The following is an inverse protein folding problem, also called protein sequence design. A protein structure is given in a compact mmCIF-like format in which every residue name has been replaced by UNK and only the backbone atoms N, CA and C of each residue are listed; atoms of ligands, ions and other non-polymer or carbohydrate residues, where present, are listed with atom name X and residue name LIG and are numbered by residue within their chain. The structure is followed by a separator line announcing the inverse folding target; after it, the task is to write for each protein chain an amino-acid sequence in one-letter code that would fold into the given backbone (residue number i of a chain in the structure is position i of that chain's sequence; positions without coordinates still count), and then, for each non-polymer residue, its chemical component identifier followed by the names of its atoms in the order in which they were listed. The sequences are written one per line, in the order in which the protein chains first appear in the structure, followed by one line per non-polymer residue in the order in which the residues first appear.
data_IF_060769012306
#
_entry.id   IF_060769012306
#
_cell.length_a   1.000
_cell.length_b   1.000
_cell.length_c   1.000
_cell.angle_alpha   90.00
_cell.angle_beta   90.00
_cell.angle_gamma   90.00
#
_symmetry.space_group_name_H-M   'P 1'
#
loop_
_entity.id
_entity.type
_entity.pdbx_description
1 polymer ?
#
# COMPACT_ATOMS: atom_id res chain seq x y z
N UNK A 1 17.25 15.84 -12.69
CA UNK A 1 16.77 14.70 -12.77
C UNK A 1 15.97 13.79 -12.28
N UNK A 2 16.91 13.03 -10.97
CA UNK A 2 16.08 12.18 -10.04
C UNK A 2 14.63 12.46 -9.26
N UNK A 3 15.05 13.85 -9.05
CA UNK A 3 13.53 14.48 -8.16
C UNK A 3 12.53 14.52 -9.12
N UNK A 4 12.41 14.44 -10.49
CA UNK A 4 11.15 14.64 -11.58
C UNK A 4 10.60 13.16 -11.65
N UNK A 5 11.87 12.01 -12.04
CA UNK A 5 11.71 11.30 -11.88
C UNK A 5 10.88 10.44 -10.35
N UNK A 6 11.47 10.43 -9.36
CA UNK A 6 10.51 10.32 -8.11
C UNK A 6 9.37 10.73 -8.19
N UNK A 7 8.90 11.70 -8.79
CA UNK A 7 7.51 12.45 -8.72
C UNK A 7 6.59 12.25 -9.44
N UNK A 8 6.99 11.61 -10.65
CA UNK A 8 6.40 11.14 -11.81
C UNK A 8 6.09 9.18 -10.80
N UNK A 9 6.81 8.97 -9.88
CA UNK A 9 6.71 7.76 -9.81
C UNK A 9 5.82 7.67 -8.56
N UNK A 10 5.41 8.88 -7.60
CA UNK A 10 4.91 8.88 -6.66
C UNK A 10 3.85 9.51 -7.43
N UNK A 11 3.46 9.91 -8.10
CA UNK A 11 2.12 10.41 -8.78
C UNK A 11 1.69 9.04 -9.52
N UNK A 12 2.12 8.29 -10.34
CA UNK A 12 1.46 6.91 -10.70
C UNK A 12 0.95 6.07 -9.47
N UNK A 13 1.94 5.97 -8.56
CA UNK A 13 1.60 5.23 -7.59
C UNK A 13 0.01 5.55 -6.95
N UNK A 14 -0.01 6.82 -6.62
CA UNK A 14 -0.91 8.12 -6.19
C UNK A 14 -2.30 7.60 -7.36
N UNK A 15 -2.07 7.90 -8.46
CA UNK A 15 -2.91 6.90 -9.27
C UNK A 15 -3.71 6.01 -9.52
N UNK A 16 -2.82 5.08 -9.65
CA UNK A 16 -3.27 3.50 -9.65
C UNK A 16 -3.52 3.20 -8.50
N UNK A 17 -3.51 3.32 -6.64
CA UNK A 17 -3.87 3.10 -5.63
C UNK A 17 -5.07 3.82 -5.59
N UNK A 18 -5.20 4.78 -5.42
CA UNK A 18 -5.83 5.84 -4.87
C UNK A 18 -7.38 6.28 -5.54
N UNK A 19 -7.01 6.06 -7.37
CA UNK A 19 -8.18 5.97 -8.53
C UNK A 19 -8.36 4.78 -9.38
N UNK A 20 -7.26 4.33 -9.89
CA UNK A 20 -7.40 3.16 -10.45
C UNK A 20 -8.38 2.12 -10.04
N UNK A 21 -7.98 1.68 -8.81
CA UNK A 21 -7.93 0.23 -7.82
C UNK A 21 -9.34 1.00 -7.15
N UNK A 22 -9.76 1.60 -6.74
CA UNK A 22 -11.50 2.07 -6.40
C UNK A 22 -12.42 2.36 -7.98
N UNK A 23 -12.02 2.58 -9.06
CA UNK A 23 -12.64 2.72 -9.85
C UNK A 23 -13.08 1.72 -10.36
N UNK A 24 -12.04 0.77 -10.36
CA UNK A 24 -12.22 -0.67 -11.07
C UNK A 24 -13.16 -1.40 -10.09
N UNK A 25 -13.35 -1.31 -8.81
CA UNK A 25 -13.65 -1.88 -7.66
C UNK A 25 -15.71 -1.59 -7.98
N UNK A 26 -15.30 0.01 -8.46
CA UNK A 26 -17.31 0.71 -8.62
C UNK A 26 -17.39 -0.05 -9.95
N UNK A 27 -16.64 -0.03 -11.10
CA UNK A 27 -16.74 -0.60 -12.76
C UNK A 27 -17.29 -2.37 -12.06
N UNK A 28 -16.45 -2.51 -11.72
CA UNK A 28 -17.10 -4.36 -11.09
C UNK A 28 -18.51 -4.40 -10.77
N UNK A 29 -18.86 -3.51 -9.80
CA UNK A 29 -20.23 -3.25 -8.57
C UNK A 29 -21.12 -3.10 -9.80
N UNK A 30 -20.70 -2.74 -10.77
CA UNK A 30 -22.05 -2.62 -11.77
C UNK A 30 -22.50 -0.68 -12.06
N UNK A 31 -21.33 -0.08 -11.38
CA UNK A 31 -21.72 1.26 -11.53
C UNK A 31 -22.60 1.91 -10.09
N UNK A 32 -22.89 1.35 -9.12
CA UNK A 32 -24.14 1.49 -8.05
C UNK A 32 -23.71 3.46 -7.58
N UNK A 33 -25.36 3.75 -7.52
CA UNK A 33 -24.97 5.42 -7.46
C UNK A 33 -24.22 5.77 -5.90
N UNK A 34 -23.50 6.53 -5.90
CA UNK A 34 -22.38 7.12 -4.89
C UNK A 34 -22.99 7.84 -4.00
N UNK A 35 -24.38 8.54 -3.97
CA UNK A 35 -25.41 8.84 -3.60
C UNK A 35 -26.87 8.20 -3.94
N UNK A 36 -27.75 8.30 -2.54
CA UNK A 36 -27.42 8.85 -1.02
C UNK A 36 -27.19 7.56 -0.11
N UNK A 37 -26.00 7.77 0.74
CA UNK A 37 -25.10 6.43 1.16
C UNK A 37 -25.95 6.78 2.92
N UNK A 38 -26.14 5.89 3.69
CA UNK A 38 -26.37 6.42 5.29
C UNK A 38 -25.18 6.99 5.70
N UNK A 39 -25.28 7.73 7.22
CA UNK A 39 -24.47 8.62 7.22
C UNK A 39 -23.41 7.59 7.99
N UNK A 40 -23.98 6.62 8.94
CA UNK A 40 -22.83 6.00 9.49
C UNK A 40 -21.82 5.10 8.77
N UNK A 41 -22.57 4.56 7.20
CA UNK A 41 -21.26 3.74 6.62
C UNK A 41 -20.69 4.87 5.98
N UNK A 42 -21.67 6.18 5.49
CA UNK A 42 -20.36 7.03 5.15
C UNK A 42 -18.83 7.54 5.87
N UNK A 43 -19.84 7.62 6.79
CA UNK A 43 -18.45 8.48 8.22
C UNK A 43 -17.56 6.82 8.58
N UNK A 44 -18.02 5.74 8.36
CA UNK A 44 -17.54 4.44 8.78
C UNK A 44 -16.41 4.15 7.35
N UNK A 45 -16.81 4.71 6.16
CA UNK A 45 -15.61 4.42 5.33
C UNK A 45 -15.19 5.27 5.41
N UNK A 46 -15.36 6.99 5.49
CA UNK A 46 -14.39 8.10 5.35
C UNK A 46 -13.34 7.62 6.14
N UNK A 47 -13.55 7.44 7.52
CA UNK A 47 -12.49 6.86 8.36
C UNK A 47 -11.77 6.11 7.85
N UNK A 48 -11.50 5.30 7.78
CA UNK A 48 -11.13 4.21 7.11
C UNK A 48 -9.86 4.59 5.89
N UNK A 49 -10.76 5.06 4.91
CA UNK A 49 -10.03 5.85 3.92
C UNK A 49 -9.19 6.84 4.10
N UNK A 50 -9.02 7.10 5.27
CA UNK A 50 -8.44 8.83 5.88
C UNK A 50 -7.15 7.84 6.53
N UNK A 51 -7.41 6.89 7.67
CA UNK A 51 -6.41 6.12 8.01
C UNK A 51 -5.64 5.45 7.04
N UNK A 52 -6.32 4.63 5.83
CA UNK A 52 -5.19 4.34 5.39
C UNK A 52 -4.20 5.49 4.72
N UNK A 53 -4.95 6.16 4.00
CA UNK A 53 -4.01 7.32 3.40
C UNK A 53 -2.88 8.14 3.84
N UNK A 54 -3.44 8.20 5.40
CA UNK A 54 -2.48 8.81 6.45
C UNK A 54 -1.39 7.52 6.55
N UNK A 55 -1.31 6.68 6.49
CA UNK A 55 -0.43 5.22 6.81
C UNK A 55 0.47 5.05 5.72
N UNK A 56 -0.13 5.29 4.35
CA UNK A 56 0.32 5.29 3.25
C UNK A 56 1.57 6.57 3.18
N UNK A 57 0.81 7.44 3.23
CA UNK A 57 1.91 9.16 3.12
C UNK A 57 2.82 8.81 4.07
N UNK A 58 2.75 8.99 5.39
CA UNK A 58 3.86 8.42 6.35
C UNK A 58 5.04 7.72 6.05
N UNK A 59 4.63 6.56 5.83
CA UNK A 59 5.20 5.67 5.67
C UNK A 59 6.14 6.10 4.04
N UNK A 60 5.49 6.69 3.11
CA UNK A 60 6.20 7.23 1.86
C UNK A 60 7.39 8.39 2.25
N UNK A 61 7.24 9.22 3.33
CA UNK A 61 7.69 10.07 3.72
C UNK A 61 8.85 9.46 4.55
N UNK A 62 8.32 8.69 5.79
CA UNK A 62 9.24 8.38 6.47
C UNK A 62 10.33 7.66 5.76
N UNK A 63 10.08 6.60 4.77
CA UNK A 63 11.20 6.13 4.03
C UNK A 63 12.31 6.97 3.34
N UNK A 64 11.50 8.18 2.58
CA UNK A 64 12.13 9.45 2.06
C UNK A 64 13.17 10.11 2.69
N UNK A 65 13.04 10.73 4.40
CA UNK A 65 13.88 11.09 4.97
C UNK A 65 14.73 10.02 5.46
N UNK A 66 14.55 8.74 5.94
CA UNK A 66 15.23 7.93 6.58
C UNK A 66 16.27 6.85 5.76
N UNK A 67 15.40 5.97 4.69
CA UNK A 67 15.86 5.41 3.97
C UNK A 67 16.68 6.14 2.65
N UNK A 68 16.66 6.76 2.82
CA UNK A 68 17.38 7.72 1.41
C UNK A 68 17.21 6.60 -0.10
N UNK A 69 16.27 6.19 -0.01
CA UNK A 69 15.64 4.98 -1.31
C UNK A 69 14.35 5.61 -1.62
N UNK A 70 13.84 4.43 -2.60
CA UNK A 70 12.47 4.89 -2.85
C UNK A 70 11.79 3.72 -2.38
N UNK A 71 10.21 3.57 -1.87
CA UNK A 71 9.73 2.58 -2.36
C UNK A 71 9.30 1.68 -4.03
N UNK A 72 9.58 2.37 -4.67
CA UNK A 72 9.75 1.48 -6.16
C UNK A 72 10.50 0.17 -7.04
N UNK A 73 10.07 -0.45 -6.40
CA UNK A 73 10.61 -1.69 -7.00
C UNK A 73 9.37 -2.21 -7.18
N UNK A 74 8.96 -2.45 -8.33
CA UNK A 74 7.95 -3.09 -9.10
C UNK A 74 8.13 -4.52 -9.58
N UNK A 75 7.83 -5.53 -9.14
CA UNK A 75 7.82 -7.55 -9.21
C UNK A 75 9.30 -7.52 -10.24
N UNK A 76 10.31 -6.72 -8.75
CA UNK A 76 11.73 -7.16 -8.67
C UNK A 76 12.56 -6.84 -10.05
N UNK A 77 12.08 -5.44 -10.24
CA UNK A 77 12.70 -4.24 -11.38
C UNK A 77 12.73 -3.22 -10.19
N UNK A 78 14.35 -2.86 -10.56
CA UNK A 78 14.71 -1.62 -9.81
C UNK A 78 14.08 -0.46 -10.27
N UNK A 79 13.17 0.23 -10.28
CA UNK A 79 11.85 1.52 -10.75
C UNK A 79 12.79 2.86 -10.00
N UNK A 80 13.11 2.80 -8.47
CA UNK A 80 14.31 3.85 -7.51
C UNK A 80 15.54 3.16 -7.37
N UNK A 81 16.06 3.95 -7.02
CA UNK A 81 17.17 3.58 -5.99
C UNK A 81 17.13 3.23 -4.61
N UNK A 82 17.84 1.33 -4.31
CA UNK A 82 17.01 0.96 -3.09
C UNK A 82 17.31 1.22 -1.89
N UNK A 83 16.86 0.88 -0.91
CA UNK A 83 17.31 1.51 0.38
C UNK A 83 18.84 0.83 0.53
N UNK A 84 19.93 1.16 1.29
CA UNK A 84 21.09 1.20 1.69
C UNK A 84 21.00 0.18 2.98
N UNK A 85 19.82 0.65 3.81
CA UNK A 85 20.08 0.14 5.36
C UNK A 85 18.57 -0.82 4.87
N UNK A 86 18.35 -1.66 5.81
CA UNK A 86 17.42 -2.41 6.18
C UNK A 86 16.20 -1.65 6.88
N UNK A 87 15.46 -1.04 7.00
CA UNK A 87 14.10 -0.96 7.65
C UNK A 87 13.17 -1.36 8.59
N UNK A 88 13.58 -0.89 9.88
CA UNK A 88 13.28 -1.37 11.07
C UNK A 88 12.36 -0.76 11.94
N UNK A 89 12.56 0.73 11.49
CA UNK A 89 12.15 1.51 12.71
C UNK A 89 11.08 2.45 12.28
N UNK A 90 9.59 3.40 13.19
CA UNK A 90 8.79 4.15 12.20
C UNK A 90 7.67 3.06 12.18
N UNK A 91 6.99 3.53 11.26
CA UNK A 91 5.96 2.49 10.78
C UNK A 91 6.26 0.80 10.46
N UNK A 92 7.75 0.50 10.42
CA UNK A 92 7.86 -0.71 9.81
C UNK A 92 8.29 -1.04 11.16
N UNK A 93 8.13 -0.70 12.44
CA UNK A 93 8.00 -1.64 13.89
C UNK A 93 6.87 -2.24 14.06
N UNK A 94 5.79 -1.67 13.29
CA UNK A 94 3.90 -2.27 13.67
C UNK A 94 4.54 -3.46 12.40
N UNK A 95 4.50 -3.40 11.16
CA UNK A 95 4.67 -4.07 10.08
C UNK A 95 5.59 -3.79 9.09
N UNK A 96 6.21 -5.29 8.54
CA UNK A 96 7.22 -4.70 7.32
C UNK A 96 6.21 -4.55 6.05
N UNK A 97 5.28 -4.17 5.96
CA UNK A 97 4.57 -3.54 4.76
C UNK A 97 3.27 -2.67 5.09
N UNK A 98 3.89 -1.68 5.88
CA UNK A 98 2.89 -0.60 6.56
C UNK A 98 2.21 0.56 5.37
N UNK A 99 3.01 0.58 3.99
CA UNK A 99 2.38 1.38 2.67
C UNK A 99 1.46 0.76 2.35
N UNK A 100 1.66 -0.69 2.41
CA UNK A 100 0.89 -1.69 1.39
C UNK A 100 -0.68 -2.18 2.96
N UNK A 101 -0.32 -1.99 3.71
CA UNK A 101 -1.31 -2.00 4.53
C UNK A 101 -2.23 -0.94 5.00
N UNK A 102 -1.66 0.21 4.80
CA UNK A 102 -2.72 1.50 4.63
C UNK A 102 -3.24 1.57 3.00
N UNK A 103 -2.77 1.13 1.96
CA UNK A 103 -3.56 1.06 0.84
C UNK A 103 -4.79 -0.04 1.23
N UNK A 104 -4.44 -1.41 2.10
CA UNK A 104 -5.27 -1.99 1.89
C UNK A 104 -6.93 -1.55 2.53
N UNK A 105 -6.17 -1.19 3.88
CA UNK A 105 -7.11 -0.08 5.22
C UNK A 105 -8.12 1.11 4.05
N UNK A 106 -6.85 1.43 3.00
CA UNK A 106 -8.03 2.65 2.23
C UNK A 106 -8.87 2.03 1.52
N UNK A 107 -8.20 0.95 0.26
CA UNK A 107 -9.27 0.05 -0.62
C UNK A 107 -10.60 -0.33 0.50
N UNK A 108 -10.35 -1.27 1.76
CA UNK A 108 -11.71 -1.42 2.47
C UNK A 108 -12.06 0.00 2.73
N UNK A 109 -12.13 0.47 3.06
CA UNK A 109 -12.80 2.12 3.00
C UNK A 109 -13.76 2.06 1.88
N UNK A 110 -13.34 2.30 0.86
CA UNK A 110 -13.54 2.04 -0.49
C UNK A 110 -15.13 0.87 -1.19
N UNK A 111 -14.70 -0.33 -0.57
CA UNK A 111 -15.27 -1.26 -0.32
C UNK A 111 -16.69 -1.17 0.39
N UNK A 112 -16.46 -0.28 1.37
CA UNK A 112 -17.63 0.02 2.67
C UNK A 112 -18.35 0.81 1.85
N UNK A 113 -17.46 1.56 1.66
CA UNK A 113 -18.49 2.86 0.98
C UNK A 113 -19.56 2.41 -0.35
N UNK A 114 -18.93 1.89 -1.28
CA UNK A 114 -19.69 0.85 -2.66
C UNK A 114 -20.72 0.18 -1.86
N UNK A 115 -20.50 -0.82 -1.04
CA UNK A 115 -21.31 -1.79 -0.23
C UNK A 115 -21.90 -2.69 -0.85
N UNK A 116 -20.81 -3.57 -2.10
CA UNK A 116 -21.35 -4.44 -2.72
C UNK A 116 -20.05 -5.54 -3.39
N UNK A 117 -20.22 -6.78 -3.07
CA UNK A 117 -19.48 -8.01 -3.02
C UNK A 117 -18.51 -7.85 -3.98
N UNK A 118 -18.90 -7.43 -5.06
CA UNK A 118 -18.24 -7.21 -6.21
C UNK A 118 -16.56 -6.32 -5.60
N UNK A 119 -17.02 -5.73 -5.03
CA UNK A 119 -16.35 -4.32 -4.91
C UNK A 119 -15.03 -5.50 -3.45
N UNK A 120 -15.42 -5.86 -2.64
CA UNK A 120 -14.58 -6.91 -1.82
C UNK A 120 -14.09 -7.95 -2.76
N UNK A 121 -14.60 -8.50 -3.62
CA UNK A 121 -13.69 -9.77 -4.48
C UNK A 121 -12.94 -8.94 -5.27
N UNK A 122 -13.08 -7.73 -5.90
CA UNK A 122 -11.79 -6.74 -6.03
C UNK A 122 -10.51 -6.12 -4.93
N UNK A 123 -10.78 -6.58 -4.08
CA UNK A 123 -9.65 -6.25 -3.11
C UNK A 123 -8.98 -7.07 -3.07
N UNK A 124 -9.68 -8.53 -2.95
CA UNK A 124 -9.16 -9.75 -2.60
C UNK A 124 -8.09 -10.26 -3.88
N UNK A 125 -8.83 -9.63 -4.70
CA UNK A 125 -7.74 -10.17 -5.54
C UNK A 125 -6.45 -9.20 -5.89
N UNK A 126 -6.96 -8.02 -5.91
CA UNK A 126 -5.79 -7.23 -5.55
C UNK A 126 -4.90 -7.15 -4.43
N UNK A 127 -5.31 -7.66 -3.09
CA UNK A 127 -4.68 -8.30 -1.92
C UNK A 127 -3.39 -9.66 -2.56
N UNK A 128 -4.09 -10.57 -3.34
CA UNK A 128 -3.61 -11.76 -3.84
C UNK A 128 -1.97 -11.06 -4.74
N UNK A 129 -3.15 -10.50 -5.44
CA UNK A 129 -1.75 -9.99 -6.38
C UNK A 129 -0.41 -9.19 -5.77
N UNK A 130 -0.92 -8.33 -5.00
CA UNK A 130 0.54 -7.58 -3.98
C UNK A 130 1.04 -8.29 -3.22
N UNK A 131 -0.09 -9.89 -2.51
CA UNK A 131 1.67 -10.77 -2.16
C UNK A 131 2.27 -11.92 -2.85
N UNK A 132 2.12 -11.78 -4.25
CA UNK A 132 2.72 -12.39 -5.09
C UNK A 132 4.31 -10.97 -4.84
N UNK A 133 3.83 -9.96 -4.73
CA UNK A 133 4.82 -8.73 -4.82
C UNK A 133 5.35 -8.82 -3.56
N UNK A 134 5.31 -8.67 -2.66
CA UNK A 134 5.39 -8.54 -1.17
C UNK A 134 6.77 -10.22 -0.86
N UNK A 135 6.35 -11.20 -1.56
CA UNK A 135 6.79 -12.53 -1.12
C UNK A 135 8.21 -12.31 -1.75
N UNK A 136 7.94 -11.80 -3.53
CA UNK A 136 9.50 -10.99 -4.13
C UNK A 136 10.22 -10.90 -3.57
N UNK A 137 9.75 -9.68 -2.84
CA UNK A 137 10.25 -8.33 -1.95
C UNK A 137 11.22 -9.20 -0.64
N UNK A 138 10.37 -9.61 0.11
CA UNK A 138 10.99 -10.68 1.45
C UNK A 138 12.19 -11.34 0.93
N UNK A 139 11.82 -12.55 0.29
CA UNK A 139 13.17 -13.05 -0.64
C UNK A 139 14.12 -12.34 -0.60
N UNK A 140 14.03 -11.35 -1.49
CA UNK A 140 14.98 -10.13 -1.76
C UNK A 140 15.71 -9.77 -0.56
N UNK A 141 15.32 -9.13 0.53
CA UNK A 141 15.72 -8.52 1.73
C UNK A 141 15.92 -9.72 2.52
N UNK A 142 15.90 -10.82 1.94
CA UNK A 142 16.81 -12.23 2.43
C UNK A 142 18.25 -12.18 2.70
N UNK A 143 18.10 -11.79 0.62
CA UNK A 143 19.51 -12.32 0.18
C UNK A 143 20.59 -11.02 0.54
N UNK A 144 19.82 -9.99 0.55
CA UNK A 144 20.64 -8.68 1.03
C UNK A 144 21.13 -8.07 2.36
N UNK A 145 19.98 -8.64 3.29
CA UNK A 145 20.34 -8.37 4.36
C UNK A 145 20.57 -9.72 5.11
N UNK A 146 20.46 -11.32 5.17
CA UNK A 146 20.43 -12.20 5.69
C UNK A 146 20.01 -12.07 6.84
N UNK A 147 21.01 -12.46 8.02
CA UNK A 147 20.56 -12.24 9.65
C UNK A 147 19.72 -11.63 10.25
N UNK A 148 20.33 -10.22 9.63
CA UNK A 148 19.54 -9.03 10.21
C UNK A 148 18.30 -8.90 9.89
N UNK A 149 17.81 -9.52 8.52
CA UNK A 149 16.55 -9.39 8.06
C UNK A 149 15.58 -10.40 8.66
N UNK A 150 16.23 -12.00 9.16
CA UNK A 150 15.50 -12.87 9.85
C UNK A 150 15.26 -12.21 11.23
N UNK A 151 15.93 -11.69 12.05
CA UNK A 151 16.12 -11.19 13.56
C UNK A 151 15.02 -9.71 13.18
N UNK A 152 14.79 -8.82 12.10
CA UNK A 152 13.62 -8.36 12.36
C UNK A 152 12.81 -9.43 12.07
N UNK A 153 12.14 -10.41 11.06
CA UNK A 153 11.33 -10.72 11.27
C UNK A 153 10.35 -11.63 12.47
N UNK A 154 11.23 -11.88 13.43
CA UNK A 154 11.12 -12.38 14.32
C UNK A 154 10.11 -11.40 15.46
N UNK A 155 10.64 -10.32 15.44
CA UNK A 155 9.99 -9.07 16.14
C UNK A 155 8.64 -8.28 15.37
N UNK A 156 8.51 -8.41 14.21
CA UNK A 156 7.36 -7.55 12.96
C UNK A 156 6.66 -8.50 12.58
N UNK A 157 5.54 -8.00 12.66
CA UNK A 157 4.34 -8.98 11.45
C UNK A 157 4.80 -8.49 10.02
N UNK A 158 3.66 -9.15 9.00
CA UNK A 158 3.99 -8.94 8.13
C UNK A 158 3.08 -8.08 7.24
N UNK A 159 1.68 -8.11 7.81
CA UNK A 159 0.79 -7.10 7.94
C UNK A 159 0.08 -6.62 9.68
#
# INVERSE_FOLDING_TARGET
MKRVRDFFGYLLGGILFVALIPTIMWLASGMPELWPVCVARAVGAAVLMLCGLVLSVYTIVYMRNRGKGSPMDAFGHEVAPRTKHLMVEGPYKINRNPMLTGTLIYLAGAAVWLWQWQAAVVLVAFFAIMMVQVLSEERRLRRDFGEEYEEYCKHSRRF
#
